data_IF_150037664441
#
_entry.id   IF_150037664441
#
_cell.length_a   1.000
_cell.length_b   1.000
_cell.length_c   1.000
_cell.angle_alpha   90.00
_cell.angle_beta   90.00
_cell.angle_gamma   90.00
#
_symmetry.space_group_name_H-M   'P 1'
#
loop_
_entity.id
_entity.type
_entity.pdbx_description
1 polymer ?
#
# COMPACT_ATOMS: atom_id res chain seq x y z
N UNK A 1 -26.58 44.26 -14.81
CA UNK A 1 -25.15 43.61 -15.11
C UNK A 1 -24.83 42.68 -13.96
N UNK A 2 -24.57 41.05 -14.56
CA UNK A 2 -24.53 40.16 -13.69
C UNK A 2 -23.08 39.97 -13.24
N UNK A 3 -22.42 40.13 -12.05
CA UNK A 3 -20.88 40.29 -11.28
C UNK A 3 -20.70 38.34 -11.64
N UNK A 4 -19.98 38.23 -12.15
CA UNK A 4 -19.20 36.74 -12.64
C UNK A 4 -18.41 36.31 -11.28
N UNK A 5 -19.19 35.73 -10.12
CA UNK A 5 -18.19 35.39 -9.30
C UNK A 5 -17.21 34.13 -9.62
N UNK A 6 -15.84 35.06 -9.72
CA UNK A 6 -15.26 33.60 -10.05
C UNK A 6 -14.96 32.49 -8.75
N UNK A 7 -15.40 31.32 -9.10
CA UNK A 7 -14.99 30.71 -8.02
C UNK A 7 -13.53 30.45 -8.33
N UNK A 8 -12.57 30.78 -7.19
CA UNK A 8 -11.36 30.39 -7.43
C UNK A 8 -11.35 29.27 -6.51
N UNK A 9 -11.00 28.41 -7.26
CA UNK A 9 -11.16 26.61 -7.60
C UNK A 9 -10.22 26.07 -6.13
N UNK A 10 -10.57 25.82 -4.84
CA UNK A 10 -9.46 24.76 -3.82
C UNK A 10 -8.48 24.83 -4.26
N UNK A 11 -7.20 25.65 -4.21
CA UNK A 11 -6.04 25.64 -4.66
C UNK A 11 -5.10 24.74 -3.45
N UNK A 12 -5.60 23.02 -4.09
CA UNK A 12 -4.45 22.23 -3.16
C UNK A 12 -2.91 22.90 -3.11
N UNK A 13 -2.40 23.46 -2.05
CA UNK A 13 -1.02 23.96 -1.39
C UNK A 13 -0.21 22.96 -2.20
N UNK A 14 0.57 23.22 -3.26
CA UNK A 14 2.11 22.87 -3.26
C UNK A 14 2.96 23.08 -2.42
N UNK A 15 2.80 23.49 -1.60
CA UNK A 15 3.98 23.66 -0.11
C UNK A 15 3.30 22.51 0.36
N UNK A 16 4.66 21.48 0.68
CA UNK A 16 4.36 20.66 1.99
C UNK A 16 5.87 20.44 3.00
N UNK A 17 5.11 20.26 3.83
CA UNK A 17 6.50 20.26 5.26
C UNK A 17 6.98 18.64 4.94
N UNK A 18 7.84 18.90 4.99
CA UNK A 18 8.24 17.62 4.82
C UNK A 18 10.03 17.62 5.70
N UNK A 19 10.52 16.66 6.30
CA UNK A 19 11.01 16.68 7.85
C UNK A 19 11.21 18.48 8.27
N UNK A 20 10.71 19.28 8.78
CA UNK A 20 10.27 20.76 8.99
C UNK A 20 10.74 21.66 8.09
N UNK A 21 10.92 20.92 6.96
CA UNK A 21 11.33 21.92 5.81
C UNK A 21 10.11 21.96 4.97
N UNK A 22 10.00 23.40 4.36
CA UNK A 22 8.79 23.77 3.34
C UNK A 22 9.18 23.61 1.91
N UNK A 23 8.85 22.37 1.29
CA UNK A 23 9.30 22.33 0.06
C UNK A 23 7.84 22.57 -1.00
N UNK A 24 8.05 23.37 -1.85
CA UNK A 24 6.93 23.38 -2.92
C UNK A 24 7.44 22.16 -4.26
N UNK A 25 6.55 21.47 -4.40
CA UNK A 25 6.70 20.32 -5.50
C UNK A 25 5.15 20.47 -6.28
N UNK A 26 5.71 20.73 -7.48
CA UNK A 26 4.17 20.72 -8.47
C UNK A 26 3.05 18.91 -7.99
N UNK A 27 2.13 19.37 -7.92
CA UNK A 27 1.19 18.32 -7.15
C UNK A 27 1.15 17.93 -5.74
N UNK A 28 2.46 19.02 -5.13
CA UNK A 28 1.76 18.56 -3.23
C UNK A 28 2.02 17.85 -2.48
N UNK A 29 1.38 17.29 -1.65
CA UNK A 29 1.42 15.95 -0.87
C UNK A 29 1.48 14.77 -1.49
N UNK A 30 0.53 14.99 -2.69
CA UNK A 30 0.50 13.67 -3.77
C UNK A 30 1.55 13.43 -4.48
N UNK A 31 2.42 13.89 -4.95
CA UNK A 31 3.73 13.59 -5.63
C UNK A 31 4.83 13.18 -4.50
N UNK A 32 4.56 13.94 -3.22
CA UNK A 32 5.32 13.13 -2.18
C UNK A 32 4.97 11.80 -2.03
N UNK A 33 3.87 11.57 -1.90
CA UNK A 33 3.23 10.04 -1.73
C UNK A 33 3.56 9.31 -2.95
N UNK A 34 3.55 9.52 -3.65
CA UNK A 34 3.63 8.71 -5.04
C UNK A 34 5.06 8.54 -4.89
N UNK A 35 5.99 9.33 -4.73
CA UNK A 35 7.67 9.52 -4.56
C UNK A 35 8.09 8.03 -3.49
N UNK A 36 7.43 8.46 -2.40
CA UNK A 36 7.18 6.94 -1.42
C UNK A 36 6.70 6.02 -1.62
N UNK A 37 5.60 5.49 -1.98
CA UNK A 37 5.13 4.68 -2.69
C UNK A 37 6.21 3.86 -4.03
N UNK A 38 6.67 4.79 -4.56
CA UNK A 38 7.67 4.38 -5.66
C UNK A 38 9.53 3.84 -5.13
N UNK A 39 9.58 4.28 -4.26
CA UNK A 39 10.97 4.55 -3.33
C UNK A 39 10.28 2.58 -2.53
N UNK A 40 8.87 2.46 -1.54
CA UNK A 40 8.84 1.30 -0.96
C UNK A 40 8.62 -0.25 -2.32
N UNK A 41 8.03 0.11 -3.25
CA UNK A 41 8.03 -0.64 -4.40
C UNK A 41 9.60 -1.07 -4.86
N UNK A 42 10.38 -0.03 -5.36
CA UNK A 42 11.91 -0.54 -5.04
C UNK A 42 12.44 -1.50 -4.18
N UNK A 43 12.05 -0.97 -2.87
CA UNK A 43 12.36 -1.68 -1.39
C UNK A 43 12.05 -3.28 -1.60
N UNK A 44 10.52 -3.19 -1.96
CA UNK A 44 9.91 -4.60 -1.62
C UNK A 44 10.29 -5.52 -2.72
N UNK A 45 10.44 -5.18 -3.77
CA UNK A 45 11.64 -5.90 -5.51
C UNK A 45 12.60 -6.33 -5.32
N UNK A 46 13.30 -5.65 -4.57
CA UNK A 46 15.17 -5.61 -4.22
C UNK A 46 14.71 -6.53 -3.18
N UNK A 47 14.26 -6.59 -2.04
CA UNK A 47 13.95 -7.45 -1.07
C UNK A 47 14.04 -8.82 -1.48
N UNK A 48 12.47 -9.13 -1.73
CA UNK A 48 11.74 -10.09 -2.42
C UNK A 48 13.12 -11.00 -2.95
N UNK A 49 13.63 -10.47 -4.42
CA UNK A 49 14.73 -11.25 -5.13
C UNK A 49 15.63 -11.82 -4.07
N UNK A 50 16.47 -10.33 -3.28
CA UNK A 50 17.34 -10.89 -2.53
C UNK A 50 17.39 -11.96 -1.47
N UNK A 51 16.09 -12.38 -0.62
CA UNK A 51 15.37 -13.66 -0.03
C UNK A 51 15.34 -14.47 -0.95
N UNK A 52 15.21 -14.14 -2.09
CA UNK A 52 14.67 -15.24 -3.31
C UNK A 52 16.30 -16.12 -3.24
N UNK A 53 16.97 -15.24 -3.93
CA UNK A 53 18.50 -15.67 -3.34
C UNK A 53 18.96 -16.59 -2.63
N UNK A 54 18.97 -15.70 -0.97
CA UNK A 54 19.54 -16.36 -0.07
C UNK A 54 18.61 -17.77 0.24
N UNK A 55 17.11 -17.98 -0.27
CA UNK A 55 16.35 -19.61 -0.22
C UNK A 55 17.15 -20.53 -0.65
N UNK A 56 17.67 -20.19 -2.19
CA UNK A 56 18.09 -20.77 -2.92
C UNK A 56 19.45 -21.50 -2.24
N UNK A 57 20.24 -20.59 -2.04
CA UNK A 57 21.55 -20.82 -1.41
C UNK A 57 21.85 -21.66 -0.16
N UNK A 58 20.73 -21.26 0.85
CA UNK A 58 20.63 -21.88 2.08
C UNK A 58 19.41 -22.82 2.41
N UNK A 59 18.77 -24.18 1.69
CA UNK A 59 18.04 -25.15 1.66
C UNK A 59 17.71 -25.40 3.18
N UNK A 60 18.78 -25.43 4.21
CA UNK A 60 18.15 -25.91 5.26
C UNK A 60 17.39 -25.26 6.11
N UNK A 61 17.80 -23.36 6.14
CA UNK A 61 17.12 -22.26 6.53
C UNK A 61 15.87 -21.69 5.60
N UNK A 62 15.54 -22.39 4.87
CA UNK A 62 14.51 -21.78 3.48
C UNK A 62 13.05 -21.66 4.15
N UNK A 63 12.53 -22.72 4.92
CA UNK A 63 11.21 -22.07 6.24
C UNK A 63 11.38 -21.22 6.51
N UNK A 64 12.46 -20.85 7.26
CA UNK A 64 12.57 -19.72 8.20
C UNK A 64 12.81 -18.42 7.45
N UNK A 65 13.24 -19.04 6.32
CA UNK A 65 13.97 -17.20 5.71
C UNK A 65 12.73 -17.41 4.67
N UNK A 66 11.61 -17.80 4.03
CA UNK A 66 9.94 -17.82 3.52
C UNK A 66 9.55 -17.16 4.36
N UNK A 67 9.13 -17.38 5.75
CA UNK A 67 8.58 -16.98 6.76
C UNK A 67 9.06 -15.20 6.44
N UNK A 68 10.08 -15.16 7.13
CA UNK A 68 10.97 -13.42 7.03
C UNK A 68 10.34 -12.88 5.60
N UNK A 69 10.57 -13.47 4.48
CA UNK A 69 10.27 -12.87 3.50
C UNK A 69 8.53 -12.67 3.32
N UNK A 70 7.81 -13.41 3.54
CA UNK A 70 6.62 -13.13 3.63
C UNK A 70 5.82 -11.99 4.93
N UNK A 71 6.87 -12.40 6.16
CA UNK A 71 6.06 -10.81 7.47
C UNK A 71 6.70 -9.98 6.74
N UNK A 72 7.76 -9.59 6.05
CA UNK A 72 8.51 -8.88 5.57
C UNK A 72 7.40 -7.85 4.44
N UNK A 73 7.38 -8.58 3.21
CA UNK A 73 6.93 -8.47 2.13
C UNK A 73 4.94 -7.73 2.82
N UNK A 74 4.79 -8.36 3.94
CA UNK A 74 3.25 -8.09 4.19
C UNK A 74 2.96 -6.89 4.44
N UNK A 75 4.14 -6.21 5.63
CA UNK A 75 4.86 -5.13 6.22
C UNK A 75 4.98 -4.08 5.10
N UNK A 76 5.43 -4.11 4.21
CA UNK A 76 5.61 -3.06 3.06
C UNK A 76 4.41 -3.44 2.84
N UNK A 77 3.38 -3.83 2.48
CA UNK A 77 2.37 -4.60 1.83
C UNK A 77 1.17 -3.24 2.55
N UNK A 78 1.15 -3.78 4.38
CA UNK A 78 0.29 -2.54 5.05
C UNK A 78 0.40 -1.47 4.98
N UNK A 79 1.70 -1.11 4.89
CA UNK A 79 2.14 0.22 4.62
C UNK A 79 1.87 1.01 3.33
N UNK A 80 1.88 0.62 2.32
CA UNK A 80 1.33 0.79 0.83
C UNK A 80 0.00 1.31 1.23
N UNK A 81 -0.64 0.47 1.59
CA UNK A 81 -2.26 0.65 1.27
C UNK A 81 -2.48 1.24 2.41
N UNK A 82 -1.75 1.71 3.48
CA UNK A 82 -2.61 2.84 4.34
C UNK A 82 -1.86 3.79 3.73
N UNK A 83 -0.75 4.06 2.82
CA UNK A 83 -0.70 5.31 2.20
C UNK A 83 -1.71 6.18 1.33
N UNK A 84 -1.82 4.61 0.36
CA UNK A 84 -2.99 4.75 -0.33
C UNK A 84 -4.55 4.87 0.13
N UNK A 85 -4.59 4.56 1.43
CA UNK A 85 -6.12 4.58 2.00
C UNK A 85 -6.11 6.57 2.30
N UNK A 86 -4.96 6.62 2.59
CA UNK A 86 -4.97 8.33 3.43
C UNK A 86 -4.77 9.03 2.79
N UNK A 87 -4.04 9.24 1.72
CA UNK A 87 -3.34 10.08 0.87
C UNK A 87 -4.55 9.91 -0.91
N UNK A 88 -4.93 8.80 -1.14
CA UNK A 88 -5.46 9.14 -2.46
C UNK A 88 -6.96 8.55 -2.25
N UNK A 89 -7.22 8.22 -1.51
CA UNK A 89 -8.85 7.77 -1.68
C UNK A 89 -9.53 8.45 -0.77
N UNK A 90 -8.88 9.25 -0.40
CA UNK A 90 -9.56 10.85 0.69
C UNK A 90 -10.65 10.12 1.53
N UNK A 91 -10.77 9.22 2.14
CA UNK A 91 -11.73 8.91 2.89
C UNK A 91 -12.18 9.21 4.64
N UNK A 92 -10.95 10.24 4.26
CA UNK A 92 -11.05 11.20 5.59
C UNK A 92 -12.18 12.75 5.66
N UNK A 93 -12.08 12.75 4.52
CA UNK A 93 -12.95 13.82 3.93
C UNK A 93 -14.39 13.64 3.54
N UNK A 94 -14.21 12.29 3.00
CA UNK A 94 -15.29 11.39 2.18
C UNK A 94 -16.33 10.83 3.11
N UNK A 95 -17.45 10.67 2.63
CA UNK A 95 -19.12 9.49 3.74
C UNK A 95 -18.30 8.29 3.37
N UNK A 96 -18.32 7.81 5.29
CA UNK A 96 -17.98 6.66 5.81
C UNK A 96 -18.58 5.34 5.30
N UNK A 97 -19.55 5.65 4.18
CA UNK A 97 -19.89 4.59 3.53
C UNK A 97 -18.72 3.90 2.92
N UNK A 98 -17.97 5.00 2.06
CA UNK A 98 -16.75 4.66 1.21
C UNK A 98 -15.93 3.66 2.21
N UNK A 99 -16.00 4.10 3.14
CA UNK A 99 -14.69 2.82 4.32
C UNK A 99 -15.52 1.67 4.33
N UNK A 100 -16.96 1.16 4.34
CA UNK A 100 -17.16 0.16 4.67
C UNK A 100 -17.49 -0.70 3.32
N UNK A 101 -17.67 0.05 2.10
CA UNK A 101 -16.93 -0.46 0.77
C UNK A 101 -15.39 -1.40 0.75
N UNK A 102 -14.88 -0.31 1.54
CA UNK A 102 -12.97 -0.88 1.39
C UNK A 102 -13.12 -2.28 2.10
N UNK A 103 -13.87 -2.39 3.22
CA UNK A 103 -13.87 -3.91 4.08
C UNK A 103 -14.45 -4.46 3.74
N UNK A 104 -15.71 -4.57 2.34
CA UNK A 104 -15.68 -5.67 1.79
C UNK A 104 -14.58 -6.39 0.89
N UNK A 105 -13.81 -6.19 0.31
CA UNK A 105 -12.39 -6.68 -0.50
C UNK A 105 -12.08 -7.52 0.60
N UNK A 106 -11.62 -6.70 1.30
CA UNK A 106 -10.97 -7.47 2.89
C UNK A 106 -11.67 -8.76 3.36
N UNK A 107 -13.09 -8.59 3.69
CA UNK A 107 -13.88 -9.76 3.80
C UNK A 107 -13.34 -10.74 2.85
N UNK A 108 -13.50 -10.57 1.67
CA UNK A 108 -13.54 -11.62 0.95
C UNK A 108 -11.97 -12.37 0.80
N UNK A 109 -11.24 -11.54 1.14
CA UNK A 109 -9.73 -12.25 0.82
C UNK A 109 -9.39 -13.15 2.08
N UNK A 110 -10.08 -12.53 3.41
CA UNK A 110 -10.08 -12.96 4.61
C UNK A 110 -10.71 -14.63 4.95
N UNK A 111 -11.81 -14.47 4.04
CA UNK A 111 -12.44 -15.54 4.06
C UNK A 111 -11.81 -16.96 2.92
N UNK A 112 -11.22 -16.72 1.97
CA UNK A 112 -10.00 -17.00 0.89
C UNK A 112 -9.29 -17.71 1.91
N UNK A 113 -8.19 -16.39 2.31
CA UNK A 113 -7.24 -17.32 3.22
C UNK A 113 -8.05 -18.61 4.27
N UNK A 114 -8.66 -18.00 5.11
CA UNK A 114 -9.20 -19.43 5.51
C UNK A 114 -10.22 -20.48 4.78
N UNK A 115 -10.16 -20.22 4.09
CA UNK A 115 -10.71 -21.58 2.93
C UNK A 115 -9.45 -22.06 2.52
N UNK A 116 -8.76 -21.62 2.42
CA UNK A 116 -7.03 -22.56 1.79
C UNK A 116 -6.35 -22.93 3.02
N UNK A 117 -6.30 -22.39 3.99
CA UNK A 117 -5.85 -23.05 5.44
C UNK A 117 -6.95 -24.18 5.94
N UNK A 118 -7.87 -24.19 5.29
CA UNK A 118 -9.22 -25.26 6.11
C UNK A 118 -8.98 -26.52 4.76
N UNK A 119 -8.18 -26.18 3.80
CA UNK A 119 -7.69 -27.26 2.86
C UNK A 119 -6.76 -28.55 2.94
N UNK A 120 -6.09 -29.33 3.09
CA UNK A 120 -5.47 -30.08 3.49
C UNK A 120 -4.45 -30.32 1.83
N UNK A 121 -2.77 -29.86 1.81
CA UNK A 121 -2.61 -29.64 0.47
C UNK A 121 -2.39 -30.93 -0.36
N UNK A 122 -2.78 -31.99 -0.03
CA UNK A 122 -2.73 -33.56 -0.30
C UNK A 122 -4.08 -33.70 -1.27
N UNK A 123 -5.28 -32.79 -1.39
CA UNK A 123 -6.05 -32.91 -2.58
C UNK A 123 -6.38 -32.85 -3.96
N UNK A 124 -4.82 -31.53 -4.07
CA UNK A 124 -4.85 -31.36 -5.75
C UNK A 124 -3.67 -31.95 -6.35
N UNK A 125 -3.76 -33.53 -6.11
CA UNK A 125 -3.04 -34.81 -6.90
C UNK A 125 -3.91 -35.04 -8.22
N UNK A 126 -3.72 -34.28 -9.50
CA UNK A 126 -3.59 -35.38 -10.35
C UNK A 126 -2.02 -35.41 -11.50
#
# INVERSE_FOLDING_TARGET
MAEAIHHEGDHHSNTVQLLGREITVEGGVYTVVFGALAVLTVIEVVSAEFLKGAIHDAPDAAAALQAIKAILLLGIAIIKSSLVIWFYMHLKTENRLIAIVILLPLLIAGLSIMFLLAIPPSGYGI
#
